data_IF_708366138934
#
_entry.id   IF_708366138934
#
_cell.length_a   1.000
_cell.length_b   1.000
_cell.length_c   1.000
_cell.angle_alpha   90.00
_cell.angle_beta   90.00
_cell.angle_gamma   90.00
#
_symmetry.space_group_name_H-M   'P 1'
#
loop_
_entity.id
_entity.type
_entity.pdbx_description
1 polymer ?
#
# COMPACT_ATOMS: atom_id res chain seq x y z
N UNK A 1 -30.51 -78.54 -27.83
CA UNK A 1 -29.13 -77.88 -27.18
C UNK A 1 -29.07 -76.69 -27.41
N UNK A 2 -29.41 -75.39 -26.40
CA UNK A 2 -29.51 -74.77 -26.99
C UNK A 2 -28.56 -73.63 -25.95
N UNK A 3 -27.69 -73.47 -26.16
CA UNK A 3 -26.26 -72.79 -25.22
C UNK A 3 -26.74 -71.09 -25.39
N UNK A 4 -27.15 -71.06 -23.95
CA UNK A 4 -27.38 -69.30 -23.34
C UNK A 4 -26.00 -68.92 -22.93
N UNK A 5 -25.31 -68.33 -23.63
CA UNK A 5 -24.00 -67.27 -23.63
C UNK A 5 -24.66 -65.71 -22.99
N UNK A 6 -24.09 -66.44 -21.32
CA UNK A 6 -24.45 -64.90 -20.86
C UNK A 6 -23.60 -63.84 -20.31
N UNK A 7 -23.29 -62.65 -21.30
CA UNK A 7 -23.05 -61.64 -21.06
C UNK A 7 -22.98 -61.05 -19.95
N UNK A 8 -21.68 -60.91 -18.89
CA UNK A 8 -21.80 -59.84 -18.01
C UNK A 8 -21.11 -58.20 -18.22
N UNK A 9 -21.69 -57.78 -18.22
CA UNK A 9 -21.39 -56.17 -18.07
C UNK A 9 -20.61 -55.99 -16.89
N UNK A 10 -18.75 -55.81 -17.44
CA UNK A 10 -18.51 -54.57 -15.89
C UNK A 10 -18.68 -53.12 -15.91
N UNK A 11 -19.60 -53.33 -15.47
CA UNK A 11 -19.60 -51.10 -15.27
C UNK A 11 -18.01 -50.83 -14.09
N UNK A 12 -17.38 -50.26 -14.87
CA UNK A 12 -16.38 -49.99 -14.50
C UNK A 12 -16.72 -48.20 -13.84
N UNK A 13 -17.16 -48.50 -13.05
CA UNK A 13 -17.31 -46.72 -12.10
C UNK A 13 -16.17 -46.15 -12.22
N UNK A 14 -16.12 -44.53 -12.75
CA UNK A 14 -14.88 -43.65 -12.33
C UNK A 14 -15.42 -43.03 -11.28
N UNK A 15 -14.90 -43.49 -10.27
CA UNK A 15 -15.40 -42.86 -9.25
C UNK A 15 -14.28 -41.16 -9.23
N UNK A 16 -14.72 -40.04 -9.77
CA UNK A 16 -14.53 -38.78 -9.71
C UNK A 16 -14.39 -38.27 -8.21
N UNK A 17 -12.99 -38.37 -7.91
CA UNK A 17 -12.51 -37.69 -6.10
C UNK A 17 -12.60 -36.23 -6.65
N UNK A 18 -13.10 -35.53 -5.85
CA UNK A 18 -13.02 -33.92 -5.96
C UNK A 18 -11.66 -33.83 -5.53
N UNK A 19 -10.25 -33.22 -6.18
CA UNK A 19 -8.96 -32.64 -5.71
C UNK A 19 -9.47 -31.71 -4.72
N UNK A 20 -9.57 -31.73 -3.97
CA UNK A 20 -9.52 -30.41 -3.53
C UNK A 20 -8.06 -29.63 -3.31
N UNK A 21 -8.07 -28.66 -4.23
CA UNK A 21 -6.67 -28.40 -4.07
C UNK A 21 -6.20 -27.33 -2.60
N UNK A 22 -5.48 -28.45 -1.81
CA UNK A 22 -4.85 -27.88 -0.71
C UNK A 22 -4.87 -26.28 -1.06
N UNK A 23 -5.48 -25.09 -0.46
CA UNK A 23 -5.17 -24.24 -0.42
C UNK A 23 -4.25 -23.95 0.46
N UNK A 24 -2.57 -23.55 -0.12
CA UNK A 24 -1.23 -23.48 0.47
C UNK A 24 -1.63 -22.93 2.43
N UNK A 25 -2.17 -23.11 3.42
CA UNK A 25 -2.19 -22.76 4.67
C UNK A 25 -2.22 -20.89 5.06
N UNK A 26 -1.78 -20.10 3.75
CA UNK A 26 -1.67 -18.64 4.26
C UNK A 26 -3.29 -18.22 3.30
N UNK A 27 -3.39 -17.31 4.75
CA UNK A 27 -4.54 -16.14 4.95
C UNK A 27 -5.14 -15.60 3.70
N UNK A 28 -6.18 -15.73 3.14
CA UNK A 28 -6.18 -15.18 1.72
C UNK A 28 -5.68 -13.14 2.16
N UNK A 29 -5.35 -12.51 1.53
CA UNK A 29 -4.96 -10.86 1.64
C UNK A 29 -6.13 -9.96 2.10
N UNK A 30 -7.41 -10.65 1.88
CA UNK A 30 -8.34 -9.97 2.09
C UNK A 30 -9.09 -10.11 3.64
N UNK A 31 -8.66 -11.62 4.04
CA UNK A 31 -8.59 -11.64 5.58
C UNK A 31 -7.61 -10.97 6.58
N UNK A 32 -6.18 -11.10 6.17
CA UNK A 32 -4.93 -10.29 6.37
C UNK A 32 -5.68 -8.64 6.54
N UNK A 33 -6.22 -8.09 5.83
CA UNK A 33 -6.50 -7.28 5.57
C UNK A 33 -7.63 -6.27 6.42
N UNK A 34 -8.35 -7.36 7.37
CA UNK A 34 -9.39 -6.71 8.03
C UNK A 34 -8.81 -6.08 9.05
N UNK A 35 -7.71 -6.38 9.77
CA UNK A 35 -6.87 -5.82 10.98
C UNK A 35 -6.39 -4.28 10.67
N UNK A 36 -6.04 -4.13 9.09
CA UNK A 36 -5.09 -3.15 8.96
C UNK A 36 -6.47 -2.22 8.81
N UNK A 37 -7.88 -2.62 8.03
CA UNK A 37 -9.08 -1.71 7.70
C UNK A 37 -9.52 -1.01 8.88
N UNK A 38 -9.41 -1.63 10.42
CA UNK A 38 -9.29 -0.74 11.14
C UNK A 38 -9.65 0.36 11.14
N UNK A 39 -7.99 1.01 11.47
CA UNK A 39 -7.12 2.01 10.85
C UNK A 39 -7.36 2.72 9.63
N UNK A 40 -6.90 2.10 8.66
CA UNK A 40 -6.87 2.36 6.91
C UNK A 40 -8.17 2.72 6.49
N UNK A 41 -9.33 1.91 6.85
CA UNK A 41 -10.46 2.08 6.11
C UNK A 41 -10.28 1.06 5.22
N UNK A 42 -11.99 0.66 4.81
CA UNK A 42 -12.27 -1.02 3.85
C UNK A 42 -11.77 -0.51 2.76
N UNK A 43 -11.74 0.83 1.99
CA UNK A 43 -11.36 0.71 1.09
C UNK A 43 -9.39 1.52 0.69
N UNK A 44 -8.68 1.39 2.51
CA UNK A 44 -7.52 1.81 2.11
C UNK A 44 -7.24 3.21 1.99
N UNK A 45 -8.39 3.57 2.59
CA UNK A 45 -8.15 5.79 2.27
C UNK A 45 -7.57 6.49 3.28
N UNK A 46 -7.49 5.97 4.30
CA UNK A 46 -6.66 6.42 5.86
C UNK A 46 -7.86 7.42 6.19
N UNK A 47 -7.42 8.00 7.46
CA UNK A 47 -8.19 9.18 8.10
C UNK A 47 -7.72 10.79 7.57
N UNK A 48 -8.79 11.71 7.64
CA UNK A 48 -8.32 13.13 6.86
C UNK A 48 -7.38 13.96 7.08
N UNK A 49 -7.46 13.45 8.53
CA UNK A 49 -5.99 14.63 9.70
C UNK A 49 -5.13 14.03 9.13
N UNK A 50 -4.77 13.38 8.55
CA UNK A 50 -3.19 12.77 8.63
C UNK A 50 -2.74 12.18 9.21
N UNK A 51 -3.42 11.38 10.17
CA UNK A 51 -2.74 10.66 11.24
C UNK A 51 -2.54 9.09 10.65
N UNK A 52 -3.40 8.59 9.95
CA UNK A 52 -3.59 7.70 9.36
C UNK A 52 -3.43 7.67 7.54
N UNK A 53 -2.34 7.37 6.74
CA UNK A 53 -2.31 7.21 5.51
C UNK A 53 -3.44 6.49 4.51
N UNK A 54 -3.30 7.18 3.37
CA UNK A 54 -4.06 6.40 2.35
C UNK A 54 -2.95 5.73 2.17
N UNK A 55 -3.33 4.49 1.60
CA UNK A 55 -2.59 3.44 1.12
C UNK A 55 -3.37 2.20 0.27
N UNK A 56 -5.03 2.08 -0.07
CA UNK A 56 -5.11 1.75 -0.76
C UNK A 56 -4.67 2.11 -2.70
N UNK A 57 -4.50 1.19 -3.77
CA UNK A 57 -3.38 1.34 -4.74
C UNK A 57 -2.39 1.58 -5.09
N UNK A 58 -1.90 1.75 -3.88
CA UNK A 58 0.19 2.11 -3.59
C UNK A 58 0.34 0.56 -4.21
N UNK A 59 1.37 0.71 -5.03
CA UNK A 59 1.91 -0.79 -6.02
C UNK A 59 2.28 -1.69 -4.68
N UNK A 60 2.23 -3.11 -4.74
CA UNK A 60 2.06 -4.29 -3.88
C UNK A 60 4.14 -4.19 -3.02
N UNK A 61 4.69 -4.25 -4.35
CA UNK A 61 6.35 -3.79 -3.90
C UNK A 61 6.37 -2.99 -3.28
N UNK A 62 5.74 -1.95 -3.32
CA UNK A 62 6.16 -0.53 -2.58
C UNK A 62 5.33 -1.19 -0.72
N UNK A 63 4.16 -1.59 -0.89
CA UNK A 63 3.83 -1.78 0.85
C UNK A 63 4.53 -2.92 0.96
N UNK A 64 5.06 -3.91 0.11
CA UNK A 64 5.47 -4.84 0.75
C UNK A 64 7.12 -4.49 1.03
N UNK A 65 7.87 -3.80 0.77
CA UNK A 65 8.74 -3.28 1.86
C UNK A 65 8.77 -2.52 2.81
N UNK A 66 7.77 -1.45 2.93
CA UNK A 66 7.09 -0.78 3.41
C UNK A 66 7.00 -1.54 4.90
N UNK A 67 6.18 -2.61 5.24
CA UNK A 67 6.01 -3.21 5.79
C UNK A 67 6.70 -4.35 6.80
N UNK A 68 7.64 -4.93 5.61
CA UNK A 68 9.14 -5.26 6.24
C UNK A 68 10.22 -3.84 6.89
N UNK A 69 9.56 -3.56 6.64
CA UNK A 69 10.36 -1.92 6.98
C UNK A 69 10.28 -1.51 8.17
N UNK A 70 8.53 -1.88 8.74
CA UNK A 70 8.39 -1.48 10.12
C UNK A 70 8.67 -2.87 10.80
N UNK A 71 8.25 -4.18 10.23
CA UNK A 71 8.73 -5.69 10.94
C UNK A 71 10.31 -5.35 11.53
N UNK A 72 11.07 -5.05 10.22
CA UNK A 72 12.58 -4.89 10.80
C UNK A 72 13.15 -3.71 11.84
N UNK A 73 11.89 -2.64 12.25
CA UNK A 73 11.96 -1.58 13.53
C UNK A 73 13.22 -0.56 12.03
N UNK A 74 13.08 -0.33 11.00
CA UNK A 74 13.91 0.54 10.22
C UNK A 74 12.92 1.51 9.78
N UNK A 75 12.04 1.40 9.98
CA UNK A 75 10.83 2.33 9.58
C UNK A 75 10.06 2.32 11.09
N UNK A 76 9.71 3.90 11.84
CA UNK A 76 9.23 3.81 12.99
C UNK A 76 7.99 3.83 12.62
N UNK A 77 6.91 3.83 13.22
CA UNK A 77 5.99 3.81 14.26
C UNK A 77 5.38 2.35 14.62
N UNK A 78 4.98 2.64 16.40
CA UNK A 78 4.53 1.12 17.15
C UNK A 78 3.75 0.36 16.60
N UNK A 79 2.74 1.57 16.31
CA UNK A 79 1.50 0.81 15.50
C UNK A 79 1.36 -0.10 14.52
N UNK A 80 2.51 0.25 13.23
CA UNK A 80 2.92 -0.07 12.44
C UNK A 80 4.08 -1.49 12.67
N UNK A 81 4.85 -1.39 13.75
CA UNK A 81 5.26 -2.63 13.80
C UNK A 81 4.60 -3.38 14.41
N UNK A 82 3.09 -3.03 15.47
CA UNK A 82 2.29 -4.20 15.73
C UNK A 82 1.70 -5.09 15.03
N UNK A 83 1.02 -4.20 14.21
CA UNK A 83 0.54 -4.99 12.84
C UNK A 83 1.48 -5.40 11.78
N UNK A 84 2.31 -5.45 11.67
CA UNK A 84 3.39 -5.97 10.84
C UNK A 84 4.58 -6.95 11.06
N UNK A 85 3.73 -7.80 12.56
CA UNK A 85 4.96 -8.21 13.49
C UNK A 85 4.51 -9.85 12.88
N UNK A 86 5.04 -11.07 12.91
CA UNK A 86 4.93 -12.37 12.80
C UNK A 86 3.31 -12.78 13.28
N UNK A 87 3.02 -12.47 14.76
CA UNK A 87 1.51 -13.02 14.86
C UNK A 87 0.31 -12.04 14.12
N UNK A 88 0.76 -11.46 13.37
CA UNK A 88 -0.58 -10.63 12.42
C UNK A 88 -0.18 -11.11 11.08
N UNK A 89 0.80 -11.05 10.63
CA UNK A 89 1.43 -10.75 8.99
C UNK A 89 2.94 -12.65 9.40
N UNK A 90 2.23 -13.40 9.21
CA UNK A 90 2.90 -15.11 9.33
C UNK A 90 4.17 -14.96 8.06
N UNK A 91 4.68 -14.80 8.21
CA UNK A 91 5.90 -15.11 7.11
C UNK A 91 6.13 -13.61 5.89
N UNK A 92 6.84 -14.03 4.84
CA UNK A 92 6.75 -13.06 3.31
C UNK A 92 5.34 -13.20 2.33
N UNK A 93 5.24 -14.49 2.77
CA UNK A 93 3.91 -15.09 1.85
C UNK A 93 2.48 -14.00 2.27
N UNK A 94 2.13 -14.10 3.64
CA UNK A 94 1.18 -13.00 4.50
C UNK A 94 1.53 -11.67 3.86
N UNK A 95 2.67 -10.85 3.94
CA UNK A 95 3.21 -9.92 3.73
C UNK A 95 3.08 -9.35 2.19
N UNK A 96 3.15 -10.57 1.20
CA UNK A 96 2.89 -9.96 -0.32
C UNK A 96 1.31 -10.60 -0.40
N UNK A 97 0.79 -11.42 0.41
CA UNK A 97 -0.64 -11.64 -0.20
C UNK A 97 -1.37 -10.32 0.35
N UNK A 98 -1.10 -9.62 1.40
CA UNK A 98 -1.94 -8.42 2.28
C UNK A 98 -1.67 -7.29 0.91
N UNK A 99 -0.30 -7.31 0.87
CA UNK A 99 0.09 -5.80 -0.16
C UNK A 99 -0.40 -6.14 -1.36
N UNK A 100 -0.83 -7.32 -2.19
CA UNK A 100 -1.09 -7.34 -3.26
C UNK A 100 -2.73 -7.11 -3.18
N UNK A 101 -3.67 -7.39 -2.33
CA UNK A 101 -4.98 -7.03 -1.49
C UNK A 101 -5.11 -5.52 -1.93
N UNK A 102 -4.48 -4.93 -1.09
CA UNK A 102 -4.09 -3.63 -0.90
C UNK A 102 -3.86 -2.78 -1.84
N UNK A 103 -3.17 -3.52 -2.43
CA UNK A 103 -2.72 -2.74 -4.40
C UNK A 103 -4.09 -2.43 -5.10
N UNK A 104 -4.91 -3.30 -5.05
CA UNK A 104 -5.96 -3.45 -5.95
C UNK A 104 -7.26 -2.83 -5.07
N UNK A 105 -6.97 -2.23 -4.26
CA UNK A 105 -8.24 -1.25 -3.24
C UNK A 105 -8.19 -0.47 -4.45
N UNK A 106 -9.37 0.08 -4.75
CA UNK A 106 -9.82 1.34 -5.34
C UNK A 106 -10.51 2.47 -3.99
N UNK A 107 -9.71 3.70 -3.68
CA UNK A 107 -10.30 4.48 -3.18
C UNK A 107 -11.21 5.47 -3.70
N UNK A 108 -12.02 4.86 -2.13
CA UNK A 108 -13.57 6.12 -2.45
C UNK A 108 -13.64 7.32 -1.53
N UNK A 109 -12.92 7.09 -0.36
CA UNK A 109 -12.45 8.43 0.45
C UNK A 109 -12.00 9.58 -0.15
N UNK A 110 -12.19 10.53 -0.56
CA UNK A 110 -11.27 11.56 -0.89
C UNK A 110 -10.37 12.10 0.04
N UNK A 111 -8.90 12.25 -0.64
CA UNK A 111 -7.96 13.07 0.37
C UNK A 111 -7.96 13.96 0.93
N UNK A 112 -7.99 14.41 2.24
CA UNK A 112 -7.93 15.43 2.69
C UNK A 112 -7.06 16.87 1.88
N UNK A 113 -7.37 17.71 1.42
CA UNK A 113 -6.85 18.98 0.50
C UNK A 113 -6.33 19.76 1.28
N UNK A 114 -5.42 20.99 0.67
CA UNK A 114 -4.77 21.84 1.91
C UNK A 114 -6.17 22.82 1.05
N UNK A 115 -5.91 24.32 1.54
CA UNK A 115 -6.38 25.24 1.08
C UNK A 115 -6.41 25.91 -0.61
N UNK A 116 -5.50 25.24 -1.13
CA UNK A 116 -5.66 25.34 -2.61
C UNK A 116 -5.46 27.07 -3.14
N UNK A 117 -4.74 27.72 -2.29
CA UNK A 117 -3.94 28.94 -2.42
C UNK A 117 -2.63 28.82 -3.45
N UNK A 118 -1.99 28.13 -3.05
CA UNK A 118 -0.76 28.32 -3.55
C UNK A 118 0.00 26.90 -4.69
N UNK A 119 -1.24 26.04 -5.29
CA UNK A 119 -1.29 24.93 -6.01
C UNK A 119 0.15 25.18 -7.23
N UNK A 120 -0.22 26.30 -7.91
CA UNK A 120 0.77 26.61 -8.71
C UNK A 120 2.47 26.57 -8.65
N UNK A 121 2.36 27.26 -7.25
CA UNK A 121 3.57 27.20 -6.38
C UNK A 121 3.93 25.78 -6.05
N UNK A 122 3.17 24.72 -5.96
CA UNK A 122 3.04 23.48 -5.54
C UNK A 122 3.59 22.35 -6.74
N UNK A 123 2.99 22.82 -8.19
CA UNK A 123 3.26 21.91 -8.87
C UNK A 123 4.67 22.08 -9.59
N UNK A 124 5.46 23.40 -8.87
CA UNK A 124 6.47 24.03 -9.97
C UNK A 124 7.87 23.86 -8.85
N UNK A 125 7.57 23.73 -7.50
CA UNK A 125 8.52 23.24 -6.33
C UNK A 125 8.75 21.85 -6.56
N UNK A 126 7.46 20.62 -6.83
CA UNK A 126 7.57 19.31 -6.85
C UNK A 126 7.96 18.96 -8.28
N UNK A 127 8.12 19.84 -9.33
CA UNK A 127 8.48 19.61 -10.90
C UNK A 127 10.11 20.00 -10.67
N UNK A 128 10.70 20.97 -9.77
CA UNK A 128 12.04 21.17 -9.36
C UNK A 128 12.69 20.07 -8.69
N UNK A 129 12.18 19.37 -7.82
CA UNK A 129 13.04 18.85 -6.74
C UNK A 129 12.61 17.29 -6.73
N UNK A 130 10.95 17.31 -6.71
CA UNK A 130 10.80 15.99 -6.93
C UNK A 130 10.20 14.73 -7.67
N UNK A 131 9.94 15.04 -8.89
CA UNK A 131 9.33 14.76 -10.17
C UNK A 131 10.24 13.70 -10.60
N UNK A 132 11.53 14.11 -10.38
CA UNK A 132 12.51 13.20 -11.13
C UNK A 132 12.66 11.54 -10.61
N UNK A 133 12.35 11.64 -9.21
CA UNK A 133 12.02 10.25 -8.68
C UNK A 133 10.59 9.65 -8.24
N UNK A 134 9.68 10.67 -8.34
CA UNK A 134 8.16 10.81 -7.68
C UNK A 134 7.61 10.85 -9.20
N UNK A 135 8.00 10.95 -10.35
CA UNK A 135 7.04 11.33 -11.51
C UNK A 135 6.73 12.69 -12.04
N UNK A 136 5.96 12.87 -12.85
CA UNK A 136 5.83 14.36 -12.95
C UNK A 136 4.89 14.87 -12.05
N UNK A 137 3.35 13.87 -11.85
CA UNK A 137 2.55 14.26 -10.82
C UNK A 137 2.19 13.10 -9.96
N UNK A 138 3.64 12.63 -9.19
CA UNK A 138 3.77 11.92 -7.98
C UNK A 138 3.48 10.59 -8.23
N UNK A 139 3.13 10.00 -8.85
CA UNK A 139 2.82 8.65 -9.33
C UNK A 139 4.01 7.97 -8.94
N UNK A 140 3.89 6.40 -8.65
CA UNK A 140 4.67 5.91 -8.16
C UNK A 140 5.62 5.01 -9.03
N UNK A 141 7.22 4.71 -8.92
CA UNK A 141 8.29 3.93 -9.40
C UNK A 141 8.29 2.79 -8.94
N UNK A 142 7.59 1.83 -9.14
CA UNK A 142 7.64 0.46 -8.17
C UNK A 142 8.71 -0.61 -8.07
N UNK A 143 9.83 -0.25 -9.58
CA UNK A 143 10.73 -1.25 -9.23
C UNK A 143 11.74 -0.24 -8.30
N UNK A 144 11.86 0.99 -7.83
CA UNK A 144 12.94 1.38 -7.56
C UNK A 144 11.87 1.71 -5.88
N UNK A 145 11.04 0.79 -5.80
CA UNK A 145 10.40 1.55 -4.34
C UNK A 145 10.23 2.32 -3.79
N UNK A 146 9.43 3.35 -4.56
CA UNK A 146 8.89 4.82 -4.85
C UNK A 146 7.79 5.21 -4.81
N UNK A 147 7.06 5.23 -3.39
CA UNK A 147 5.37 5.29 -3.71
C UNK A 147 5.25 6.42 -4.06
N UNK A 148 3.31 6.11 -4.56
CA UNK A 148 2.85 7.18 -5.23
C UNK A 148 2.53 8.46 -4.03
N UNK A 149 2.76 9.89 -4.32
CA UNK A 149 2.30 10.36 -3.45
C UNK A 149 0.86 11.31 -3.70
N UNK A 150 0.57 10.84 -5.02
CA UNK A 150 -0.86 11.73 -5.60
C UNK A 150 -1.88 10.92 -4.63
N UNK A 151 -3.14 11.91 -4.77
CA UNK A 151 -4.07 11.24 -3.83
C UNK A 151 -3.97 11.23 -2.48
N UNK A 152 -2.54 11.57 -1.83
CA UNK A 152 -2.60 11.27 -0.56
C UNK A 152 -2.73 12.65 0.39
N UNK A 153 -3.27 12.31 1.44
CA UNK A 153 -3.60 13.35 2.49
C UNK A 153 -2.52 14.52 2.67
N UNK A 154 -3.05 15.57 2.14
CA UNK A 154 -2.16 16.99 2.40
C UNK A 154 -1.65 16.93 3.65
N UNK A 155 -2.57 16.97 4.92
CA UNK A 155 -1.92 16.56 6.50
C UNK A 155 -0.39 15.31 6.81
N UNK A 156 -1.00 14.65 6.22
CA UNK A 156 0.24 13.79 6.17
C UNK A 156 1.37 13.86 5.44
N UNK A 157 1.35 14.26 4.33
CA UNK A 157 2.30 14.37 3.05
C UNK A 157 3.23 15.53 4.55
N UNK A 158 2.33 16.66 4.65
CA UNK A 158 3.33 17.48 5.23
C UNK A 158 3.90 17.31 6.86
N UNK A 159 3.24 16.42 7.33
CA UNK A 159 3.81 16.16 8.65
C UNK A 159 5.24 14.86 8.39
N UNK A 160 5.25 14.20 7.07
CA UNK A 160 6.36 13.16 6.68
C UNK A 160 7.31 14.10 6.26
N UNK A 161 7.51 15.05 5.63
CA UNK A 161 8.30 16.35 5.45
C UNK A 161 9.04 16.82 6.51
N UNK A 162 8.05 17.18 7.54
CA UNK A 162 8.36 17.85 8.63
C UNK A 162 9.07 16.98 9.20
N UNK A 163 8.68 15.51 9.63
CA UNK A 163 9.38 14.71 10.47
C UNK A 163 10.75 14.69 9.47
N UNK A 164 11.42 14.13 8.52
CA UNK A 164 12.24 14.17 7.72
C UNK A 164 13.42 15.06 7.75
N UNK A 165 12.94 16.40 7.75
CA UNK A 165 13.74 17.71 8.14
C UNK A 165 13.91 17.43 9.82
N UNK A 166 13.31 17.14 10.87
CA UNK A 166 13.72 16.99 11.29
C UNK A 166 14.43 15.52 12.27
N UNK A 167 14.92 15.03 11.35
CA UNK A 167 15.50 13.79 11.53
C UNK A 167 14.51 12.37 11.87
N UNK A 168 13.39 12.76 12.40
CA UNK A 168 12.66 11.67 12.97
C UNK A 168 11.77 10.80 12.56
N UNK A 169 12.29 10.39 10.90
CA UNK A 169 11.63 9.24 10.41
C UNK A 169 12.82 8.78 9.04
N UNK A 170 12.67 7.61 8.39
CA UNK A 170 12.96 6.83 7.57
C UNK A 170 13.57 7.85 6.32
N UNK A 171 13.01 8.52 5.91
CA UNK A 171 12.98 9.62 4.70
C UNK A 171 13.96 10.77 5.50
N UNK A 172 14.56 10.84 6.34
CA UNK A 172 15.48 11.79 6.64
C UNK A 172 17.22 11.74 6.10
N UNK A 173 17.24 10.48 5.85
CA UNK A 173 18.88 9.99 4.85
C UNK A 173 18.30 10.58 3.96
N UNK A 174 17.22 10.58 2.86
CA UNK A 174 17.31 10.38 1.11
C UNK A 174 16.72 11.93 0.91
N UNK A 175 15.83 12.48 1.88
CA UNK A 175 15.33 13.66 1.25
C UNK A 175 15.74 14.64 2.60
N UNK A 176 16.07 14.69 3.54
CA UNK A 176 16.40 15.58 4.66
C UNK A 176 16.85 16.58 4.27
N UNK A 177 17.94 16.89 3.63
CA UNK A 177 18.67 17.94 2.78
C UNK A 177 18.33 18.66 1.92
N UNK A 178 16.97 18.04 1.29
CA UNK A 178 16.48 18.87 -0.14
C UNK A 178 15.09 19.40 0.69
N UNK A 179 14.34 18.75 1.63
CA UNK A 179 13.59 18.75 2.53
C UNK A 179 13.81 20.21 3.28
N UNK A 180 14.75 20.45 3.67
CA UNK A 180 15.07 21.34 4.79
C UNK A 180 15.49 23.06 3.81
N UNK A 181 15.89 22.54 2.50
CA UNK A 181 15.37 23.86 1.76
C UNK A 181 14.41 24.37 1.27
N UNK A 182 13.36 24.11 1.36
CA UNK A 182 11.96 24.35 1.39
C UNK A 182 10.93 25.04 2.53
N UNK A 183 10.57 26.02 2.60
CA UNK A 183 10.01 26.71 3.71
C UNK A 183 8.71 25.93 3.96
N UNK A 184 8.13 26.22 4.80
CA UNK A 184 6.81 25.82 5.67
C UNK A 184 5.80 26.21 4.64
N UNK A 185 5.61 26.76 3.90
CA UNK A 185 4.05 27.19 3.16
C UNK A 185 4.76 26.21 1.60
N UNK A 186 6.29 26.42 1.03
CA UNK A 186 6.46 25.47 0.16
C UNK A 186 6.35 24.25 0.48
N UNK A 187 6.27 23.32 1.59
CA UNK A 187 6.04 22.11 2.07
C UNK A 187 4.67 21.76 1.68
N UNK A 188 3.94 23.28 2.49
CA UNK A 188 2.54 22.91 2.40
C UNK A 188 1.78 22.45 0.57
N UNK A 189 2.38 23.85 -0.31
CA UNK A 189 1.91 24.00 -1.36
C UNK A 189 1.78 22.70 -2.28
N UNK A 190 2.75 21.89 -2.08
CA UNK A 190 3.74 20.57 -2.60
C UNK A 190 2.80 19.90 -1.65
N UNK A 191 2.52 19.46 -0.50
CA UNK A 191 1.34 18.80 -0.22
C UNK A 191 -0.17 18.91 -0.55
N UNK A 192 -0.49 20.17 -0.73
CA UNK A 192 -1.99 20.33 -1.26
C UNK A 192 -1.89 20.23 -2.75
N UNK A 193 -1.16 20.59 -3.82
CA UNK A 193 -1.39 19.58 -5.04
C UNK A 193 -1.38 18.37 -5.13
N UNK A 194 0.06 17.53 -4.08
CA UNK A 194 -0.41 16.37 -4.23
C UNK A 194 -1.62 15.54 -4.12
N UNK A 195 -2.44 16.25 -3.03
CA UNK A 195 -3.43 15.51 -2.57
C UNK A 195 -4.43 15.69 -3.46
N UNK A 196 -4.97 16.57 -4.81
CA UNK A 196 -5.21 17.09 -5.67
C UNK A 196 -4.96 16.27 -6.83
N UNK A 197 -3.90 15.78 -7.03
CA UNK A 197 -3.53 14.26 -8.22
C UNK A 197 -4.11 13.52 -7.67
N UNK A 198 -4.62 12.94 -9.25
CA UNK A 198 -4.90 11.41 -9.28
C UNK A 198 -3.73 10.44 -9.34
N UNK A 199 -4.24 9.48 -8.18
CA UNK A 199 -3.52 8.28 -8.43
C UNK A 199 -3.39 7.51 -9.54
#
# INVERSE_FOLDING_TARGET
MKSFLSCVALLSGLFWWPVFAATDGVESGAELYRDCAACHGKDGGGVADGSIPAIGGQPADVLRRQLQSFRAGTRSDLRMQHFSNDDHLAGDKAVAAVSRYIAGLRRTTAPAMGSGHDLETGAAEFARGCAGCHGPRGGAKASMGIPALAGQHAPYLERKMREAVAGQNSLSRSHGALLSRLSPGRSAAIADWLSREPL
#
